data_IF_464650019653
#
_entry.id   IF_464650019653
#
_cell.length_a   1.000
_cell.length_b   1.000
_cell.length_c   1.000
_cell.angle_alpha   90.00
_cell.angle_beta   90.00
_cell.angle_gamma   90.00
#
_symmetry.space_group_name_H-M   'P 1'
#
loop_
_entity.id
_entity.type
_entity.pdbx_description
1 polymer ?
#
# COMPACT_ATOMS: atom_id res chain seq x y z
N UNK A 1 -64.11 -32.14 -60.07
CA UNK A 1 -62.43 -32.99 -59.92
C UNK A 1 -61.51 -31.62 -59.84
N UNK A 2 -61.31 -31.97 -58.79
CA UNK A 2 -59.88 -31.39 -58.41
C UNK A 2 -60.04 -29.82 -57.61
N UNK A 3 -59.92 -29.17 -57.03
CA UNK A 3 -59.81 -27.83 -56.94
C UNK A 3 -58.03 -27.75 -56.98
N UNK A 4 -57.40 -26.39 -56.77
CA UNK A 4 -55.82 -26.38 -56.88
C UNK A 4 -55.59 -25.75 -55.00
N UNK A 5 -54.73 -26.25 -54.68
CA UNK A 5 -53.92 -25.61 -53.67
C UNK A 5 -52.19 -25.36 -53.82
N UNK A 6 -52.17 -24.39 -54.77
CA UNK A 6 -50.42 -23.72 -54.55
C UNK A 6 -50.16 -23.25 -53.19
N UNK A 7 -49.42 -23.58 -52.60
CA UNK A 7 -48.86 -23.24 -51.35
C UNK A 7 -47.13 -22.79 -51.61
N UNK A 8 -46.90 -21.40 -50.91
CA UNK A 8 -45.91 -21.05 -51.73
C UNK A 8 -44.88 -21.81 -50.41
N UNK A 9 -43.67 -22.85 -50.89
CA UNK A 9 -43.11 -22.68 -50.16
C UNK A 9 -41.87 -21.78 -49.68
N UNK A 10 -41.98 -21.66 -48.24
CA UNK A 10 -41.34 -20.97 -47.22
C UNK A 10 -39.86 -21.36 -47.53
N UNK A 11 -38.74 -20.61 -47.85
CA UNK A 11 -38.03 -20.56 -48.24
C UNK A 11 -37.08 -20.54 -46.67
N UNK A 12 -36.53 -21.22 -45.69
CA UNK A 12 -36.28 -21.01 -44.20
C UNK A 12 -34.75 -20.59 -44.42
N UNK A 13 -34.42 -19.70 -43.96
CA UNK A 13 -32.57 -19.16 -44.03
C UNK A 13 -32.06 -20.33 -43.51
N UNK A 14 -30.86 -20.70 -44.46
CA UNK A 14 -30.12 -22.00 -43.79
C UNK A 14 -29.24 -21.30 -42.61
N UNK A 15 -29.35 -21.79 -41.93
CA UNK A 15 -28.76 -21.55 -40.27
C UNK A 15 -27.21 -22.32 -40.71
N UNK A 16 -26.21 -21.20 -40.44
CA UNK A 16 -24.60 -21.77 -40.78
C UNK A 16 -23.95 -21.34 -39.46
N UNK A 17 -23.84 -22.27 -39.44
CA UNK A 17 -22.87 -22.53 -37.73
C UNK A 17 -21.65 -21.77 -37.43
N UNK A 18 -20.82 -20.92 -38.49
CA UNK A 18 -19.47 -20.05 -39.05
C UNK A 18 -19.93 -19.19 -38.19
N UNK A 19 -21.03 -18.42 -38.78
CA UNK A 19 -21.45 -16.83 -38.01
C UNK A 19 -21.48 -16.76 -36.44
N UNK A 20 -21.04 -17.49 -35.68
CA UNK A 20 -20.87 -17.64 -34.36
C UNK A 20 -19.96 -17.38 -33.29
N UNK A 21 -19.15 -16.47 -34.30
CA UNK A 21 -17.96 -16.04 -33.70
C UNK A 21 -17.94 -14.59 -33.41
N UNK A 22 -18.89 -14.31 -32.27
CA UNK A 22 -19.10 -12.83 -31.78
C UNK A 22 -18.20 -12.94 -31.09
N UNK A 23 -16.97 -12.35 -31.65
CA UNK A 23 -15.68 -11.73 -30.81
C UNK A 23 -16.19 -10.54 -30.61
N UNK A 24 -16.68 -10.51 -29.40
CA UNK A 24 -17.13 -9.62 -28.35
C UNK A 24 -15.61 -9.50 -27.88
N UNK A 25 -15.00 -7.65 -28.32
CA UNK A 25 -14.22 -7.29 -28.32
C UNK A 25 -14.15 -7.08 -26.78
N UNK A 26 -13.09 -8.01 -26.41
CA UNK A 26 -13.28 -7.57 -24.78
C UNK A 26 -12.58 -6.44 -24.44
N UNK A 27 -13.25 -5.70 -23.44
CA UNK A 27 -12.94 -4.41 -23.10
C UNK A 27 -11.34 -4.37 -23.46
N UNK A 28 -10.65 -2.89 -23.68
CA UNK A 28 -9.17 -2.54 -24.07
C UNK A 28 -8.68 -2.71 -22.33
N UNK A 29 -8.12 -4.07 -21.84
CA UNK A 29 -7.74 -4.27 -20.51
C UNK A 29 -6.31 -3.32 -20.39
N UNK A 30 -5.59 -2.46 -21.62
CA UNK A 30 -4.99 -1.56 -21.50
C UNK A 30 -5.16 -0.46 -20.63
N UNK A 31 -6.76 0.30 -20.80
CA UNK A 31 -7.10 0.99 -20.12
C UNK A 31 -6.92 1.24 -18.14
N UNK A 32 -7.08 -0.65 -18.00
CA UNK A 32 -7.03 -0.58 -16.66
C UNK A 32 -5.71 -0.94 -15.93
N UNK A 33 -4.49 -1.33 -17.06
CA UNK A 33 -3.21 -1.57 -16.43
C UNK A 33 -2.50 -0.06 -16.55
N UNK A 34 -2.42 0.51 -17.30
CA UNK A 34 -1.81 2.23 -17.47
C UNK A 34 -2.64 3.08 -16.58
N UNK A 35 -3.99 2.93 -15.91
CA UNK A 35 -4.23 3.41 -14.34
C UNK A 35 -3.50 3.11 -13.08
N UNK A 36 -3.40 1.85 -13.16
CA UNK A 36 -2.68 0.95 -12.29
C UNK A 36 -1.36 1.00 -12.38
N UNK A 37 -0.68 1.74 -13.47
CA UNK A 37 0.87 1.79 -13.28
C UNK A 37 0.70 3.22 -12.81
N UNK A 38 -0.04 3.86 -13.12
CA UNK A 38 -0.22 5.66 -12.82
C UNK A 38 -0.20 5.75 -11.08
N UNK A 39 -0.97 4.51 -10.42
CA UNK A 39 -1.50 4.96 -8.89
C UNK A 39 -0.24 4.17 -8.46
N UNK A 40 0.38 3.50 -8.64
CA UNK A 40 1.87 3.27 -8.08
C UNK A 40 2.54 4.52 -8.41
N UNK A 41 3.04 5.08 -9.20
CA UNK A 41 3.84 5.86 -8.98
C UNK A 41 3.57 7.28 -8.39
N UNK A 42 2.17 7.95 -8.22
CA UNK A 42 1.18 8.41 -7.48
C UNK A 42 1.52 8.05 -6.08
N UNK A 43 1.84 7.17 -5.45
CA UNK A 43 1.58 6.62 -3.89
C UNK A 43 3.27 6.71 -3.26
N UNK A 44 3.72 5.77 -4.80
CA UNK A 44 5.77 6.10 -4.91
C UNK A 44 5.47 7.70 -4.38
N UNK A 45 5.29 8.55 -5.30
CA UNK A 45 5.95 10.27 -4.95
C UNK A 45 5.27 10.69 -3.40
N UNK A 46 3.95 10.23 -3.33
CA UNK A 46 3.08 10.62 -1.78
C UNK A 46 4.45 10.27 -1.07
N UNK A 47 4.72 8.32 -1.37
CA UNK A 47 5.12 8.16 -0.10
C UNK A 47 7.11 8.91 0.19
N UNK A 48 7.37 9.50 -1.03
CA UNK A 48 8.93 9.80 -0.89
C UNK A 48 9.01 11.35 -0.08
N UNK A 49 7.88 12.40 -1.01
CA UNK A 49 7.39 13.39 0.01
C UNK A 49 7.10 13.54 1.37
N UNK A 50 6.10 12.43 1.52
CA UNK A 50 6.08 12.20 3.41
C UNK A 50 7.17 11.40 3.39
N UNK A 51 8.09 11.32 3.22
CA UNK A 51 9.40 10.62 3.78
C UNK A 51 9.96 11.85 4.15
N UNK A 52 10.31 13.15 3.38
CA UNK A 52 10.88 14.36 3.30
C UNK A 52 10.62 15.26 4.12
N UNK A 53 9.08 15.67 4.68
CA UNK A 53 8.03 16.12 5.28
C UNK A 53 8.44 15.79 6.88
N UNK A 54 8.36 13.99 6.74
CA UNK A 54 8.89 13.86 8.32
C UNK A 54 10.22 14.41 8.81
N UNK A 55 11.43 13.73 8.01
CA UNK A 55 12.77 14.03 8.11
C UNK A 55 12.89 15.52 8.98
N UNK A 56 12.13 16.75 7.94
CA UNK A 56 11.99 18.05 8.04
C UNK A 56 11.52 18.53 9.34
N UNK A 57 10.49 17.31 9.60
CA UNK A 57 9.42 17.84 10.98
C UNK A 57 10.67 17.45 12.33
N UNK A 58 11.04 15.84 11.92
CA UNK A 58 12.33 15.45 13.23
C UNK A 58 13.22 15.73 13.13
N UNK A 59 13.91 16.71 12.20
CA UNK A 59 15.19 17.81 12.35
C UNK A 59 14.72 19.10 13.10
N UNK A 60 13.68 19.54 12.84
CA UNK A 60 13.25 20.89 13.28
C UNK A 60 12.82 20.75 15.06
N UNK A 61 12.31 19.77 15.22
CA UNK A 61 12.09 19.47 16.69
C UNK A 61 13.33 18.62 17.16
N UNK A 62 14.19 18.65 16.89
CA UNK A 62 15.58 18.03 17.44
C UNK A 62 15.23 16.69 18.35
N UNK A 63 14.44 15.71 17.71
CA UNK A 63 13.73 14.53 18.28
C UNK A 63 15.02 14.01 18.27
N UNK A 64 16.28 13.91 18.53
CA UNK A 64 17.88 13.00 18.71
C UNK A 64 18.18 12.73 19.91
N UNK A 65 16.95 13.10 21.26
CA UNK A 65 18.09 13.33 22.29
C UNK A 65 18.05 11.99 23.14
N UNK A 66 16.84 10.92 22.79
CA UNK A 66 17.44 9.57 23.45
C UNK A 66 17.79 8.12 22.01
N UNK A 67 17.78 7.20 22.59
CA UNK A 67 18.12 6.18 21.44
C UNK A 67 16.80 5.75 20.29
N UNK A 68 15.29 5.25 21.62
CA UNK A 68 14.67 5.32 20.21
C UNK A 68 13.93 6.51 19.30
N UNK A 69 14.21 7.51 19.65
CA UNK A 69 14.47 9.02 19.04
C UNK A 69 14.89 8.53 17.27
N UNK A 70 15.84 8.05 17.26
CA UNK A 70 16.63 7.73 16.18
C UNK A 70 16.03 6.76 15.24
N UNK A 71 14.67 6.07 16.33
CA UNK A 71 14.30 4.62 14.83
C UNK A 71 13.54 5.24 14.00
N UNK A 72 12.18 6.11 13.93
CA UNK A 72 11.81 7.28 13.22
C UNK A 72 13.12 7.34 11.38
N UNK A 73 14.33 8.15 11.88
CA UNK A 73 15.22 8.44 11.00
C UNK A 73 15.93 6.95 10.10
N UNK A 74 16.44 6.03 10.84
CA UNK A 74 16.88 4.68 10.75
C UNK A 74 15.71 4.02 9.46
N UNK A 75 14.24 4.07 10.24
CA UNK A 75 13.83 3.23 8.79
C UNK A 75 13.46 4.55 7.72
N UNK A 76 13.40 5.55 8.02
CA UNK A 76 13.52 6.33 6.42
C UNK A 76 14.92 6.15 6.05
N UNK A 77 15.26 5.93 6.08
CA UNK A 77 16.87 5.41 5.87
C UNK A 77 17.00 4.33 5.29
N UNK A 78 16.66 3.02 6.39
CA UNK A 78 16.06 1.79 5.08
C UNK A 78 15.17 1.62 4.03
N UNK A 79 14.50 2.40 3.98
CA UNK A 79 13.20 2.51 3.70
C UNK A 79 14.17 2.75 1.83
N UNK A 80 14.74 4.04 2.02
CA UNK A 80 15.19 4.84 0.98
C UNK A 80 16.44 3.79 0.53
N UNK A 81 16.92 3.23 1.15
CA UNK A 81 17.89 2.07 0.56
C UNK A 81 17.66 1.08 -0.44
N UNK A 82 16.49 0.53 0.48
CA UNK A 82 15.45 -0.56 -0.10
C UNK A 82 14.81 -0.41 -1.12
N UNK A 83 14.45 0.75 -1.36
CA UNK A 83 13.94 1.12 -2.10
C UNK A 83 14.74 1.85 -3.91
N UNK A 84 15.65 1.93 -3.21
CA UNK A 84 16.90 2.17 -4.24
C UNK A 84 17.52 0.68 -4.81
N UNK A 85 17.32 0.52 -3.91
CA UNK A 85 18.23 -1.30 -4.43
C UNK A 85 17.06 -1.74 -4.85
N UNK A 86 15.90 -1.59 -5.22
CA UNK A 86 14.97 -2.72 -5.46
C UNK A 86 14.42 -1.39 -6.91
N UNK A 87 14.89 -0.33 -7.21
CA UNK A 87 15.29 0.13 -8.51
C UNK A 87 16.38 -0.36 -9.53
N UNK A 88 17.18 -1.18 -8.56
CA UNK A 88 18.59 -1.41 -9.57
C UNK A 88 18.12 -2.57 -9.94
N UNK A 89 17.99 -3.47 -8.97
CA UNK A 89 17.51 -4.98 -8.89
C UNK A 89 16.03 -5.39 -9.99
N UNK A 90 15.27 -4.68 -9.45
CA UNK A 90 13.82 -4.87 -9.93
C UNK A 90 13.32 -6.22 -9.94
N UNK A 91 13.62 -7.04 -8.63
CA UNK A 91 13.79 -8.37 -8.43
C UNK A 91 12.44 -8.42 -7.10
N UNK A 92 11.37 -9.54 -6.68
CA UNK A 92 10.28 -9.92 -5.62
C UNK A 92 11.30 -9.71 -4.11
N UNK A 93 11.99 -9.88 -4.39
CA UNK A 93 13.04 -10.06 -2.77
C UNK A 93 13.49 -8.59 -2.06
N UNK A 94 13.49 -8.06 -3.26
CA UNK A 94 13.97 -6.36 -2.86
C UNK A 94 12.73 -6.02 -2.57
N UNK A 95 11.27 -6.27 -3.15
CA UNK A 95 10.16 -5.97 -2.93
C UNK A 95 9.61 -6.16 -1.34
N UNK A 96 10.09 -7.67 -1.33
CA UNK A 96 9.81 -8.23 0.34
C UNK A 96 10.27 -7.48 1.29
N UNK A 97 11.52 -7.38 1.25
CA UNK A 97 12.42 -6.08 2.12
C UNK A 97 11.72 -5.21 2.40
N UNK A 98 11.30 -4.67 0.97
CA UNK A 98 10.61 -3.70 1.23
C UNK A 98 8.98 -3.42 2.42
N UNK A 99 8.30 -4.20 1.98
CA UNK A 99 7.29 -4.48 2.31
C UNK A 99 7.60 -4.83 4.14
N UNK A 100 8.73 -5.62 4.54
CA UNK A 100 8.86 -6.03 5.62
C UNK A 100 9.31 -4.49 6.11
N UNK A 101 10.23 -3.87 5.72
CA UNK A 101 10.77 -2.01 6.41
C UNK A 101 9.03 -1.66 6.55
N UNK A 102 8.19 -1.61 5.28
CA UNK A 102 7.11 -0.67 6.26
C UNK A 102 6.12 -1.73 7.09
N UNK A 103 6.09 -2.66 7.27
CA UNK A 103 5.63 -3.10 8.08
C UNK A 103 5.98 -2.61 9.74
N UNK A 104 7.61 -2.55 9.91
CA UNK A 104 8.25 -1.86 10.96
C UNK A 104 7.80 -0.73 10.93
N UNK A 105 7.58 0.32 10.20
CA UNK A 105 6.84 1.37 10.20
C UNK A 105 5.75 1.67 10.69
N UNK A 106 4.81 0.83 10.77
CA UNK A 106 3.04 0.78 11.12
C UNK A 106 3.77 -0.14 12.79
N UNK A 107 4.41 -0.70 13.13
CA UNK A 107 5.03 -1.16 14.33
C UNK A 107 5.59 0.09 15.58
N UNK A 108 6.53 1.01 14.33
CA UNK A 108 7.79 1.92 15.29
C UNK A 108 6.24 2.80 15.49
N UNK A 109 5.31 3.59 14.78
CA UNK A 109 4.13 4.65 14.57
C UNK A 109 3.49 3.85 15.95
N UNK A 110 3.02 2.57 15.77
CA UNK A 110 1.86 2.15 17.55
C UNK A 110 3.00 2.50 18.66
N UNK A 111 4.33 2.11 18.44
CA UNK A 111 5.30 1.98 19.82
C UNK A 111 5.14 3.38 19.89
N UNK A 112 6.03 4.07 19.16
CA UNK A 112 5.92 5.85 19.25
C UNK A 112 4.76 6.64 20.13
N UNK A 113 3.37 6.24 19.57
CA UNK A 113 2.02 6.44 19.92
C UNK A 113 2.05 6.36 21.57
N UNK A 114 2.56 4.98 22.38
CA UNK A 114 2.32 4.66 23.21
C UNK A 114 3.79 5.46 24.12
N UNK A 115 5.19 5.57 23.51
CA UNK A 115 6.03 6.09 24.14
C UNK A 115 5.70 7.66 24.81
N UNK A 116 5.41 8.24 23.42
CA UNK A 116 4.76 9.60 23.75
C UNK A 116 3.88 9.44 24.42
N UNK A 117 2.98 8.95 24.35
CA UNK A 117 1.68 9.36 25.69
C UNK A 117 2.16 8.63 26.96
N UNK A 118 3.05 8.19 27.52
CA UNK A 118 3.86 7.45 28.74
C UNK A 118 4.11 8.28 29.27
N UNK A 119 5.61 9.57 28.28
CA UNK A 119 5.92 10.48 28.95
C UNK A 119 4.86 11.59 28.98
N UNK A 120 4.11 11.75 28.71
CA UNK A 120 3.06 12.97 28.67
C UNK A 120 2.02 12.65 29.64
N UNK A 121 1.61 11.39 29.95
CA UNK A 121 0.65 11.34 31.36
C UNK A 121 1.91 11.11 32.48
N UNK A 122 2.94 11.03 32.37
CA UNK A 122 3.83 11.33 33.72
C UNK A 122 4.02 12.77 34.05
N UNK A 123 4.14 13.31 33.05
CA UNK A 123 4.64 15.05 33.22
C UNK A 123 2.91 15.41 33.77
N UNK A 124 1.90 15.34 33.66
CA UNK A 124 0.24 15.83 33.86
C UNK A 124 0.34 15.43 35.13
N UNK A 125 0.57 13.80 35.43
CA UNK A 125 0.50 13.49 36.96
C UNK A 125 1.46 14.43 37.66
N UNK A 126 2.15 14.96 37.37
CA UNK A 126 3.73 15.58 38.04
C UNK A 126 2.88 16.83 38.32
N UNK A 127 2.02 17.43 37.38
CA UNK A 127 1.10 18.79 37.41
C UNK A 127 0.03 18.33 37.94
N UNK A 128 -0.76 17.56 37.61
CA UNK A 128 -2.14 17.08 38.82
C UNK A 128 -2.14 15.96 38.89
N UNK A 129 -1.98 15.15 39.82
CA UNK A 129 -1.82 13.71 40.42
C UNK A 129 -3.15 13.34 40.35
N UNK A 130 -4.17 14.03 40.52
CA UNK A 130 -5.37 13.68 40.57
C UNK A 130 -5.91 12.60 39.42
N UNK A 131 -5.60 13.57 38.03
CA UNK A 131 -5.46 12.32 36.98
C UNK A 131 -5.72 11.66 36.70
N UNK A 132 -6.81 11.07 36.34
CA UNK A 132 -7.11 9.22 35.76
C UNK A 132 -7.84 8.82 34.77
N UNK A 133 -7.53 7.49 34.38
CA UNK A 133 -8.88 6.84 33.32
C UNK A 133 -8.54 7.69 32.15
N UNK A 134 -9.57 8.04 31.39
CA UNK A 134 -10.13 8.87 30.29
C UNK A 134 -9.68 10.18 30.49
N UNK A 135 -9.92 10.73 31.40
CA UNK A 135 -9.18 12.12 31.55
C UNK A 135 -8.09 12.42 31.46
N UNK A 136 -7.08 11.64 32.19
CA UNK A 136 -5.77 11.29 32.41
C UNK A 136 -5.36 11.36 30.41
N UNK A 137 -5.89 10.29 29.75
CA UNK A 137 -5.38 9.77 28.64
C UNK A 137 -5.65 11.11 27.42
N UNK A 138 -7.23 12.17 27.78
CA UNK A 138 -7.53 12.97 26.80
C UNK A 138 -6.70 14.32 27.00
N UNK A 139 -6.17 14.87 28.48
CA UNK A 139 -5.25 15.93 28.88
C UNK A 139 -3.72 15.25 28.02
N UNK A 140 -3.47 14.21 28.47
CA UNK A 140 -2.00 14.09 27.83
C UNK A 140 -1.71 13.61 26.37
N UNK A 141 -3.42 13.28 25.62
CA UNK A 141 -3.35 13.80 24.54
C UNK A 141 -3.17 15.09 23.50
N UNK A 142 -4.12 15.70 24.46
CA UNK A 142 -4.26 16.99 23.95
C UNK A 142 -3.30 18.25 24.33
N UNK A 143 -2.27 17.67 25.44
CA UNK A 143 -1.19 18.31 25.83
C UNK A 143 -0.02 18.89 24.72
N UNK A 144 0.16 19.51 24.04
CA UNK A 144 0.87 20.23 22.38
C UNK A 144 2.63 19.80 22.97
N UNK A 145 2.98 20.05 24.29
CA UNK A 145 4.05 19.85 24.81
C UNK A 145 5.28 18.71 24.66
N UNK A 146 6.25 18.54 23.71
CA UNK A 146 5.93 18.50 22.28
C UNK A 146 5.34 18.08 21.67
N UNK A 147 4.64 18.49 20.30
CA UNK A 147 3.20 17.72 19.37
C UNK A 147 4.75 16.89 18.61
N UNK A 148 4.29 15.37 18.48
CA UNK A 148 4.94 14.63 17.52
C UNK A 148 3.86 13.96 16.51
N UNK A 149 3.79 14.67 15.93
CA UNK A 149 2.86 14.03 14.44
C UNK A 149 3.81 13.17 13.64
N UNK A 150 4.57 12.39 14.05
CA UNK A 150 5.80 11.47 13.50
C UNK A 150 5.34 10.28 13.38
N UNK A 151 4.92 9.56 14.83
CA UNK A 151 4.24 8.81 15.20
C UNK A 151 2.88 7.92 14.78
N UNK A 152 1.93 9.12 14.03
CA UNK A 152 1.03 8.77 13.36
C UNK A 152 1.22 9.04 11.70
N UNK A 153 2.14 9.55 10.85
CA UNK A 153 2.85 9.69 9.90
C UNK A 153 3.38 8.24 9.63
N UNK A 154 4.83 7.60 10.55
CA UNK A 154 5.38 6.86 10.41
C UNK A 154 3.73 5.69 10.07
N UNK A 155 2.65 5.52 10.54
CA UNK A 155 1.86 4.26 10.29
C UNK A 155 1.23 4.66 8.95
N UNK A 156 1.36 5.87 8.68
CA UNK A 156 0.68 6.41 7.02
C UNK A 156 1.33 6.28 6.20
N UNK A 157 2.59 6.32 6.10
CA UNK A 157 3.81 5.71 5.62
C UNK A 157 3.92 4.39 5.00
N UNK A 158 4.09 3.33 6.45
CA UNK A 158 3.70 2.63 6.18
C UNK A 158 2.66 1.28 5.46
N UNK A 159 1.40 2.03 5.34
CA UNK A 159 -0.12 1.74 4.54
C UNK A 159 0.64 1.94 2.98
N UNK A 160 1.22 3.70 3.02
CA UNK A 160 1.24 3.77 1.69
C UNK A 160 2.17 2.84 0.94
N UNK A 161 3.50 3.01 1.42
CA UNK A 161 4.06 1.79 1.21
C UNK A 161 3.39 0.46 0.90
N UNK A 162 2.93 -0.32 1.70
CA UNK A 162 1.72 -1.52 1.66
C UNK A 162 0.85 -1.48 0.32
N UNK A 163 0.47 -0.21 -0.12
CA UNK A 163 -0.31 -0.44 -1.09
C UNK A 163 0.44 0.16 -2.27
N UNK A 164 1.38 0.80 -2.48
CA UNK A 164 2.20 0.73 -3.60
C UNK A 164 2.86 -0.65 -3.78
N UNK A 165 3.14 -1.42 -3.05
CA UNK A 165 3.33 -3.24 -3.30
C UNK A 165 1.88 -3.84 -3.67
N UNK A 166 0.90 -3.29 -3.31
CA UNK A 166 -0.09 -4.56 -3.05
C UNK A 166 -0.44 -5.02 -4.68
N UNK A 167 -0.40 -5.99 -4.93
CA UNK A 167 -0.44 -6.72 -6.57
C UNK A 167 0.64 -6.40 -7.27
N UNK A 168 1.92 -6.35 -7.23
CA UNK A 168 2.68 -5.75 -8.06
C UNK A 168 3.48 -6.52 -8.83
N UNK A 169 3.01 -6.64 -10.29
CA UNK A 169 3.71 -7.38 -10.78
C UNK A 169 4.95 -7.91 -10.94
N UNK A 170 6.29 -7.35 -10.10
CA UNK A 170 7.12 -8.34 -9.98
C UNK A 170 7.07 -9.23 -9.25
N UNK A 171 5.88 -9.30 -8.59
CA UNK A 171 5.85 -10.45 -7.22
C UNK A 171 5.02 -11.35 -8.03
N UNK A 172 3.74 -11.22 -8.74
CA UNK A 172 3.01 -11.82 -9.80
C UNK A 172 3.73 -12.55 -10.58
N UNK A 173 4.39 -11.73 -11.75
CA UNK A 173 5.42 -12.69 -12.70
C UNK A 173 6.38 -13.99 -11.42
N UNK A 174 7.11 -13.75 -10.72
CA UNK A 174 7.74 -14.38 -10.07
C UNK A 174 7.34 -15.46 -9.67
N UNK A 175 5.81 -15.35 -9.08
CA UNK A 175 4.77 -16.97 -8.63
C UNK A 175 4.83 -17.62 -9.72
N UNK A 176 4.36 -16.81 -10.72
CA UNK A 176 4.47 -17.33 -12.14
C UNK A 176 5.54 -18.45 -12.61
N UNK A 177 6.72 -17.62 -13.08
CA UNK A 177 8.18 -18.65 -12.69
C UNK A 177 7.93 -19.84 -12.06
N UNK A 178 7.81 -19.83 -10.84
CA UNK A 178 7.86 -20.57 -9.42
C UNK A 178 7.28 -21.75 -10.06
N UNK A 179 6.09 -21.89 -9.88
CA UNK A 179 5.04 -22.50 -10.34
C UNK A 179 5.43 -23.33 -11.74
N UNK A 180 6.24 -22.81 -12.71
CA UNK A 180 6.42 -23.91 -14.26
C UNK A 180 7.34 -24.43 -14.10
N UNK A 181 8.52 -23.89 -13.05
CA UNK A 181 9.88 -24.84 -13.00
C UNK A 181 9.49 -26.11 -12.46
N UNK A 182 8.48 -26.11 -11.44
CA UNK A 182 7.76 -27.32 -10.66
C UNK A 182 7.47 -28.00 -11.84
N UNK A 183 6.44 -27.73 -12.88
CA UNK A 183 5.50 -29.04 -13.24
C UNK A 183 6.56 -29.12 -14.36
N UNK A 184 7.53 -28.89 -15.05
CA UNK A 184 8.35 -29.18 -16.06
C UNK A 184 9.51 -30.38 -15.73
N UNK A 185 9.11 -30.76 -13.92
CA UNK A 185 10.27 -31.60 -13.52
C UNK A 185 9.37 -32.97 -12.77
N UNK A 186 8.18 -32.76 -13.19
CA UNK A 186 7.39 -33.98 -12.74
C UNK A 186 6.70 -34.31 -14.22
#
# INVERSE_FOLDING_TARGET
MSAGNDLPCIDFPQWSPENTRMSTPFPNDNGHTVTLAALRRYLLALFLFGLLGLVAELLLVKHTEDAWQWVPLLLILASLLVLGWHAADRRATSLRVFQGTMVLFLLSGVAGILLHYQGRAAFQLESTPTLSGLNLFWEAMQTQTPPALAPGVMIQMGFLGLLYTYRHPVLDDSTRKGTFNQRSMT
#
